data_IF_968514596262
#
_entry.id   IF_968514596262
#
_cell.length_a   1.000
_cell.length_b   1.000
_cell.length_c   1.000
_cell.angle_alpha   90.00
_cell.angle_beta   90.00
_cell.angle_gamma   90.00
#
_symmetry.space_group_name_H-M   'P 1'
#
loop_
_entity.id
_entity.type
_entity.pdbx_description
1 polymer ?
#
# COMPACT_ATOMS: atom_id res chain seq x y z
N UNK A 1 11.33 32.34 -14.87
CA UNK A 1 11.04 31.44 -13.71
C UNK A 1 12.29 31.64 -12.65
N UNK A 2 12.76 32.78 -12.50
CA UNK A 2 13.75 33.14 -11.46
C UNK A 2 13.31 32.89 -9.86
N UNK A 3 12.98 32.13 -8.68
CA UNK A 3 13.29 31.73 -7.21
C UNK A 3 12.14 30.93 -7.23
N UNK A 4 11.88 29.64 -7.81
CA UNK A 4 11.67 28.55 -7.41
C UNK A 4 12.72 27.92 -6.93
N UNK A 5 13.50 27.96 -5.12
CA UNK A 5 13.95 27.38 -4.76
C UNK A 5 13.74 25.74 -4.44
N UNK A 6 14.45 25.33 -5.22
CA UNK A 6 14.85 23.53 -5.42
C UNK A 6 14.55 23.15 -3.46
N UNK A 7 13.88 22.73 -3.11
CA UNK A 7 13.77 21.92 -1.75
C UNK A 7 14.18 20.42 -1.39
N UNK A 8 15.66 20.08 -2.12
CA UNK A 8 16.21 18.73 -2.35
C UNK A 8 16.65 18.83 -0.76
N UNK A 9 15.88 17.79 -0.44
CA UNK A 9 16.14 16.89 1.15
C UNK A 9 17.12 15.64 0.56
N UNK A 10 18.21 15.64 1.41
CA UNK A 10 18.52 14.11 0.83
C UNK A 10 18.30 13.72 2.40
N UNK A 11 18.23 11.95 2.16
CA UNK A 11 17.87 11.47 3.60
C UNK A 11 18.41 10.12 3.57
N UNK A 12 19.19 9.43 4.47
CA UNK A 12 19.76 8.49 4.53
C UNK A 12 19.17 7.37 5.15
N UNK A 13 18.50 6.45 4.84
CA UNK A 13 18.03 5.33 5.31
C UNK A 13 19.28 4.62 5.84
N UNK A 14 19.07 3.96 7.05
CA UNK A 14 20.07 2.48 7.81
C UNK A 14 18.99 1.95 8.42
N UNK A 15 19.40 0.38 7.38
CA UNK A 15 18.70 -0.64 7.97
C UNK A 15 19.64 -1.58 8.71
N UNK A 16 18.86 -2.45 9.93
CA UNK A 16 19.82 -2.91 11.04
C UNK A 16 20.38 -4.15 10.34
N UNK A 17 21.68 -5.07 10.06
CA UNK A 17 21.73 -6.11 9.46
C UNK A 17 21.15 -7.53 9.47
N UNK A 18 20.99 -7.47 8.29
CA UNK A 18 20.50 -8.93 8.18
C UNK A 18 19.35 -8.92 8.13
N UNK A 19 18.90 -7.68 7.55
CA UNK A 19 17.05 -7.26 7.35
C UNK A 19 16.91 -8.14 5.86
N UNK A 20 16.20 -9.13 5.49
CA UNK A 20 15.15 -9.51 4.82
C UNK A 20 14.48 -8.54 3.60
N UNK A 21 14.94 -8.44 2.01
CA UNK A 21 14.02 -7.65 1.56
C UNK A 21 12.56 -7.37 1.35
N UNK A 22 12.19 -8.83 1.95
CA UNK A 22 10.67 -8.42 2.13
C UNK A 22 10.29 -8.07 3.31
N UNK A 23 11.33 -7.19 4.07
CA UNK A 23 10.40 -6.75 5.63
C UNK A 23 11.08 -5.27 4.92
N UNK A 24 11.51 -4.79 3.24
CA UNK A 24 11.77 -3.62 3.60
C UNK A 24 10.38 -3.12 3.59
N UNK A 25 9.69 -1.75 3.62
CA UNK A 25 8.66 -1.00 2.91
C UNK A 25 8.78 -1.23 1.98
N UNK A 26 7.46 -1.36 1.22
CA UNK A 26 6.85 -0.85 -0.23
C UNK A 26 6.51 0.47 -0.14
N UNK A 27 6.37 1.55 0.90
CA UNK A 27 6.04 2.70 0.52
C UNK A 27 6.57 3.46 1.62
N UNK A 28 7.02 4.74 1.59
CA UNK A 28 7.67 5.69 2.49
C UNK A 28 6.76 6.22 2.47
N UNK A 29 6.88 7.36 3.59
CA UNK A 29 6.07 8.76 3.80
C UNK A 29 6.73 9.52 4.02
N UNK A 30 7.31 10.95 3.28
CA UNK A 30 8.23 11.84 3.56
C UNK A 30 6.90 13.08 3.66
N UNK A 31 6.61 13.45 5.03
CA UNK A 31 4.81 14.66 4.87
C UNK A 31 4.40 13.83 4.12
N UNK A 32 3.40 14.87 3.53
CA UNK A 32 2.51 14.42 2.43
C UNK A 32 2.48 13.67 0.97
N UNK A 33 4.11 13.36 0.81
CA UNK A 33 4.77 13.07 -0.35
C UNK A 33 4.52 11.40 0.11
N UNK A 34 4.39 10.56 -0.67
CA UNK A 34 4.36 8.96 -0.63
C UNK A 34 5.55 8.65 -1.90
N UNK A 35 6.58 7.83 -1.81
CA UNK A 35 7.32 7.34 -2.29
C UNK A 35 7.32 5.30 -2.47
N UNK A 36 7.49 5.21 -3.53
CA UNK A 36 7.75 3.81 -3.32
C UNK A 36 8.64 3.12 -3.61
N UNK A 37 9.28 2.51 -2.64
CA UNK A 37 10.61 1.67 -2.64
C UNK A 37 10.81 0.27 -3.98
N UNK A 38 11.56 0.43 -4.27
CA UNK A 38 11.83 -0.43 -5.67
C UNK A 38 13.06 -1.00 -5.62
N UNK A 39 13.26 -2.04 -4.97
CA UNK A 39 14.35 -3.48 -4.74
C UNK A 39 14.20 -4.50 -5.71
N UNK A 40 15.56 -4.79 -6.45
CA UNK A 40 15.66 -5.67 -7.19
C UNK A 40 15.42 -6.87 -6.43
N UNK A 41 14.66 -7.97 -7.27
CA UNK A 41 14.45 -9.13 -6.43
C UNK A 41 13.53 -9.52 -5.73
N UNK A 42 12.68 -8.67 -5.16
CA UNK A 42 11.83 -8.54 -4.82
C UNK A 42 10.56 -8.54 -5.40
N UNK A 43 9.22 -9.46 -5.23
CA UNK A 43 8.06 -9.29 -5.25
C UNK A 43 7.35 -8.06 -5.00
N UNK A 44 6.77 -7.37 -6.41
CA UNK A 44 6.13 -6.06 -6.70
C UNK A 44 4.97 -5.95 -5.74
N UNK A 45 4.73 -5.03 -5.18
CA UNK A 45 3.45 -4.39 -4.66
C UNK A 45 2.15 -3.72 -5.98
N UNK A 46 0.93 -4.35 -5.47
CA UNK A 46 -0.12 -4.10 -6.67
C UNK A 46 -0.41 -2.51 -5.49
N UNK A 47 -0.41 -1.48 -6.59
CA UNK A 47 -0.88 -0.12 -6.10
C UNK A 47 -2.33 -0.27 -6.54
N UNK A 48 -3.18 -1.24 -6.49
CA UNK A 48 -4.50 -1.25 -6.97
C UNK A 48 -4.65 -2.22 -5.19
N UNK A 49 -4.87 -2.94 -5.11
CA UNK A 49 -5.52 -3.99 -3.80
C UNK A 49 -4.48 -3.97 -3.17
N UNK A 50 -3.44 -3.59 -2.98
CA UNK A 50 -1.97 -3.46 -1.67
C UNK A 50 -1.43 -5.04 -1.86
N UNK A 51 -1.60 -5.72 -2.61
CA UNK A 51 -0.83 -6.98 -1.99
C UNK A 51 0.09 -7.05 -2.94
N UNK A 52 1.17 -8.33 -2.50
CA UNK A 52 2.05 -8.32 -3.46
C UNK A 52 2.26 -9.26 -4.06
N UNK A 53 3.22 -9.71 -5.47
CA UNK A 53 3.31 -10.67 -6.05
C UNK A 53 2.84 -10.54 -7.49
N UNK A 54 2.04 -9.04 -7.81
CA UNK A 54 1.83 -8.25 -8.80
C UNK A 54 1.58 -7.02 -9.15
N UNK A 55 1.80 -6.31 -10.20
CA UNK A 55 1.51 -5.04 -10.36
C UNK A 55 -0.08 -4.66 -10.71
N UNK A 56 -0.45 -3.46 -10.59
CA UNK A 56 -1.75 -2.55 -10.66
C UNK A 56 -2.07 -3.20 -12.51
N UNK A 57 -1.49 -3.40 -13.42
CA UNK A 57 -1.30 -3.90 -14.56
C UNK A 57 -2.76 -5.21 -15.10
N UNK A 58 -1.65 -6.14 -14.05
CA UNK A 58 -2.82 -7.75 -14.23
C UNK A 58 -3.20 -7.77 -12.93
N UNK A 59 -3.88 -6.92 -11.95
CA UNK A 59 -4.39 -7.15 -11.23
C UNK A 59 -6.08 -7.43 -11.56
N UNK A 60 -6.60 -8.72 -11.34
CA UNK A 60 -7.96 -8.71 -11.55
C UNK A 60 -9.01 -8.81 -10.04
N UNK A 61 -8.18 -8.38 -9.02
CA UNK A 61 -9.17 -8.44 -7.52
C UNK A 61 -10.94 -7.54 -8.09
N UNK A 62 -11.56 -8.57 -7.40
CA UNK A 62 -12.96 -6.92 -7.62
C UNK A 62 -12.97 -6.06 -6.53
N UNK A 63 -13.73 -5.54 -7.09
CA UNK A 63 -14.47 -4.05 -6.03
C UNK A 63 -15.43 -4.18 -5.56
N UNK A 64 -15.82 -4.23 -4.37
CA UNK A 64 -16.91 -3.91 -3.31
C UNK A 64 -17.24 -2.70 -3.62
N UNK A 65 -18.10 -2.26 -3.72
CA UNK A 65 -19.65 -0.61 -4.04
C UNK A 65 -19.70 -0.23 -2.37
N UNK A 66 -20.04 -1.34 -1.40
CA UNK A 66 -20.53 -1.19 -0.50
C UNK A 66 -19.55 -0.29 0.82
N UNK A 67 -18.01 -0.54 0.45
CA UNK A 67 -17.51 -0.62 1.38
C UNK A 67 -16.14 -0.24 0.70
N UNK A 68 -16.08 0.23 -0.33
CA UNK A 68 -15.19 0.92 -1.37
C UNK A 68 -13.81 0.52 -1.08
N UNK A 69 -13.65 -1.42 -0.98
CA UNK A 69 -12.92 -1.53 -0.87
C UNK A 69 -12.34 -2.82 -2.31
N UNK A 70 -11.01 -3.16 -2.37
CA UNK A 70 -10.62 -4.42 -3.31
C UNK A 70 -10.38 -5.81 -2.55
N UNK A 71 -11.16 -6.78 -3.09
CA UNK A 71 -11.14 -8.04 -2.45
C UNK A 71 -12.47 -9.16 -2.29
N UNK A 72 -13.14 -8.32 -2.66
CA UNK A 72 -14.12 -9.07 -2.83
C UNK A 72 -15.73 -8.39 -3.86
N UNK A 73 -16.26 -9.08 -4.50
CA UNK A 73 -17.49 -8.49 -4.94
C UNK A 73 -18.87 -8.30 -3.79
N UNK A 74 -19.79 -7.44 -4.00
CA UNK A 74 -20.59 -6.65 -3.08
C UNK A 74 -21.77 -7.84 -2.74
N UNK A 75 -21.61 -9.07 -3.67
CA UNK A 75 -22.68 -10.42 -3.08
C UNK A 75 -21.96 -11.25 -2.55
N UNK A 76 -20.76 -10.95 -2.28
CA UNK A 76 -20.00 -11.99 -1.11
C UNK A 76 -19.07 -11.08 -0.34
N UNK A 77 -19.78 -10.05 0.25
CA UNK A 77 -19.94 -8.92 1.09
C UNK A 77 -19.96 -9.51 2.40
N UNK A 78 -19.23 -9.78 3.47
CA UNK A 78 -19.46 -10.29 4.62
C UNK A 78 -19.27 -8.78 5.75
N UNK A 79 -20.67 -8.34 6.36
CA UNK A 79 -20.02 -7.25 7.13
C UNK A 79 -19.57 -7.99 8.87
N UNK A 80 -18.42 -7.76 9.15
CA UNK A 80 -18.19 -8.08 10.31
C UNK A 80 -18.08 -6.99 10.81
N UNK A 81 -18.96 -7.15 12.04
CA UNK A 81 -19.11 -6.31 13.31
C UNK A 81 -18.30 -5.19 13.69
N UNK A 82 -16.82 -5.76 13.60
CA UNK A 82 -15.23 -4.66 13.58
C UNK A 82 -15.27 -4.01 12.81
N UNK A 83 -15.67 -4.40 11.41
CA UNK A 83 -15.98 -2.68 9.86
C UNK A 83 -17.25 -2.26 10.35
N UNK A 84 -18.08 -2.20 10.81
CA UNK A 84 -19.06 -1.49 11.40
C UNK A 84 -18.61 -0.36 11.84
N UNK A 85 -17.82 -0.42 13.15
CA UNK A 85 -17.09 0.48 13.98
C UNK A 85 -15.68 1.30 13.96
N UNK A 86 -15.13 0.74 12.32
CA UNK A 86 -13.87 1.44 12.12
C UNK A 86 -14.20 2.58 10.42
N UNK A 87 -15.16 3.03 10.61
CA UNK A 87 -15.61 4.43 9.46
C UNK A 87 -14.14 5.08 9.52
N UNK A 88 -13.51 4.95 10.09
CA UNK A 88 -12.04 6.09 10.42
C UNK A 88 -10.96 5.79 10.42
N UNK A 89 -10.68 4.04 10.54
CA UNK A 89 -9.38 3.80 10.81
C UNK A 89 -9.11 2.66 10.79
N UNK A 90 -8.22 1.77 9.99
CA UNK A 90 -7.47 1.08 9.92
C UNK A 90 -7.39 0.45 8.00
N UNK A 91 -6.30 0.78 7.40
CA UNK A 91 -5.81 0.67 6.05
C UNK A 91 -4.75 -0.26 6.47
N UNK A 92 -5.00 -1.51 7.24
CA UNK A 92 -4.50 -2.49 7.46
C UNK A 92 -5.09 -4.09 7.29
N UNK A 93 -4.55 -4.70 6.08
CA UNK A 93 -5.21 -5.69 5.92
C UNK A 93 -6.22 -6.45 6.16
N UNK A 94 -7.28 -6.41 6.14
CA UNK A 94 -8.53 -7.35 6.35
C UNK A 94 -7.62 -8.77 5.63
N UNK A 95 -7.53 -9.81 5.79
CA UNK A 95 -7.53 -10.86 5.24
C UNK A 95 -8.66 -10.94 4.21
N UNK A 96 -8.82 -11.25 3.07
CA UNK A 96 -9.69 -11.90 2.61
C UNK A 96 -9.67 -13.41 2.06
N UNK A 97 -9.84 -14.32 3.07
CA UNK A 97 -9.62 -15.96 2.69
C UNK A 97 -9.78 -16.28 1.88
#
# INVERSE_FOLDING_TARGET
FDGVQSTTCIVRLVFREGLPLERLPHQLRFGKAKALVVVPGRSPICLRCHRTGHIRRVCRVPWCSEFGVFGHERDNCVSSYARTMGRGLLRSGVNCS
#
